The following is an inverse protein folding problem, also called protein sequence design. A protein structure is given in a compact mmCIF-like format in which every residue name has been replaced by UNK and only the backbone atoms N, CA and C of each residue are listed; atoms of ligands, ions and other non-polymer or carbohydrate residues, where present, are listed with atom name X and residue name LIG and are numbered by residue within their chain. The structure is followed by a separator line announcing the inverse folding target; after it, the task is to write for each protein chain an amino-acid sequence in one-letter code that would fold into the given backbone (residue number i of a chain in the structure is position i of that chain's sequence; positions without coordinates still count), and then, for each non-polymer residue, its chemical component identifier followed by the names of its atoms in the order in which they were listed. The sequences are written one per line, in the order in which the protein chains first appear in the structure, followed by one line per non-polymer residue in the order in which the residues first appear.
data_IF_755970416739
#
_entry.id   IF_755970416739
#
_cell.length_a   1.000
_cell.length_b   1.000
_cell.length_c   1.000
_cell.angle_alpha   90.00
_cell.angle_beta   90.00
_cell.angle_gamma   90.00
#
_symmetry.space_group_name_H-M   'P 1'
#
loop_
_entity.id
_entity.type
_entity.pdbx_description
1 polymer ?
#
# COMPACT_ATOMS: atom_id res chain seq x y z
N UNK A 1 7.34 56.02 -16.23
CA UNK A 1 6.73 55.75 -15.01
C UNK A 1 5.52 56.05 -14.51
N UNK A 2 5.59 54.50 -13.56
CA UNK A 2 4.28 53.79 -13.31
C UNK A 2 4.53 53.04 -12.15
N UNK A 3 3.77 53.29 -10.98
CA UNK A 3 4.19 52.81 -9.74
C UNK A 3 3.48 51.38 -9.75
N UNK A 4 4.76 50.44 -8.99
CA UNK A 4 4.30 48.65 -8.44
C UNK A 4 3.83 49.16 -7.11
N UNK A 5 2.49 49.12 -6.96
CA UNK A 5 1.84 48.47 -5.29
C UNK A 5 1.75 46.94 -4.94
N UNK A 6 2.96 47.31 -4.15
CA UNK A 6 2.93 45.91 -3.32
C UNK A 6 1.77 46.29 -2.04
N UNK A 7 1.18 45.15 -2.08
CA UNK A 7 0.12 44.46 -1.28
C UNK A 7 0.80 43.75 -0.03
N UNK A 8 1.06 43.95 1.04
CA UNK A 8 1.44 43.70 1.75
C UNK A 8 0.08 42.70 2.74
N UNK A 9 0.03 41.30 3.05
CA UNK A 9 -0.94 40.87 3.59
C UNK A 9 -0.39 40.67 5.27
N UNK A 10 -1.14 41.34 6.01
CA UNK A 10 -1.27 41.23 7.24
C UNK A 10 -2.03 40.38 7.89
N UNK A 11 -1.07 39.13 8.41
CA UNK A 11 -2.19 38.04 9.80
C UNK A 11 -2.37 38.91 10.94
N UNK A 12 -3.86 38.91 10.91
CA UNK A 12 -4.32 39.07 11.88
C UNK A 12 -4.77 37.79 12.90
N UNK A 13 -4.14 37.16 13.86
CA UNK A 13 -4.50 36.01 15.07
C UNK A 13 -5.66 36.71 15.89
N UNK A 14 -6.94 36.03 15.30
CA UNK A 14 -7.78 36.41 15.93
C UNK A 14 -7.84 35.24 17.79
N UNK A 15 -7.25 36.24 18.59
CA UNK A 15 -7.61 35.37 20.36
C UNK A 15 -9.40 35.26 20.27
N UNK A 16 -9.82 33.86 20.23
CA UNK A 16 -11.01 33.65 21.17
C UNK A 16 -11.13 33.03 21.74
N UNK A 17 -11.24 34.25 23.19
CA UNK A 17 -12.00 33.93 24.37
C UNK A 17 -12.85 33.24 24.70
N UNK A 18 -12.96 31.80 24.79
CA UNK A 18 -14.16 31.03 25.22
C UNK A 18 -14.61 31.23 26.68
N UNK A 19 -15.68 31.82 27.04
CA UNK A 19 -16.23 31.54 28.43
C UNK A 19 -16.66 30.42 28.40
N UNK A 20 -16.24 29.15 29.75
CA UNK A 20 -16.89 28.24 29.85
C UNK A 20 -17.79 28.48 31.16
N UNK A 21 -19.01 28.18 30.43
CA UNK A 21 -20.12 27.81 31.34
C UNK A 21 -20.05 26.04 32.05
N UNK A 22 -19.38 26.02 33.02
CA UNK A 22 -19.56 24.82 33.77
C UNK A 22 -20.66 24.40 33.73
N UNK A 23 -20.50 22.54 32.95
CA UNK A 23 -21.57 21.83 33.54
C UNK A 23 -20.81 20.92 34.00
N UNK A 24 -20.71 20.31 35.28
CA UNK A 24 -20.44 19.30 35.75
C UNK A 24 -20.84 17.88 34.87
N UNK A 25 -19.58 17.45 34.32
CA UNK A 25 -19.75 16.27 34.43
C UNK A 25 -19.35 15.33 35.54
N UNK A 26 -20.50 14.36 36.00
CA UNK A 26 -20.21 13.05 36.91
C UNK A 26 -19.04 12.15 36.99
N UNK A 27 -18.09 12.15 37.33
CA UNK A 27 -17.16 11.27 37.00
C UNK A 27 -17.61 9.77 37.22
N UNK A 28 -17.31 8.58 36.83
CA UNK A 28 -17.72 7.17 36.43
C UNK A 28 -17.38 6.98 37.78
N UNK A 29 -17.77 6.68 38.71
CA UNK A 29 -17.69 5.71 39.85
C UNK A 29 -16.61 4.66 39.95
N UNK A 30 -15.12 4.36 40.20
CA UNK A 30 -14.64 3.35 40.27
C UNK A 30 -15.33 2.11 40.47
N UNK A 31 -15.03 0.65 39.80
CA UNK A 31 -15.75 -0.76 40.20
C UNK A 31 -15.04 -1.07 41.14
N UNK A 32 -15.19 -1.65 42.70
CA UNK A 32 -14.55 -2.43 43.60
C UNK A 32 -13.84 -3.60 42.69
N UNK A 33 -12.28 -3.34 43.26
CA UNK A 33 -11.57 -4.47 42.87
C UNK A 33 -11.70 -5.22 43.87
N UNK A 34 -11.84 -6.26 43.24
CA UNK A 34 -11.67 -7.83 44.33
C UNK A 34 -10.65 -7.91 44.60
N UNK A 35 -10.28 -8.30 45.62
CA UNK A 35 -8.76 -8.41 46.24
C UNK A 35 -8.30 -9.82 45.83
N UNK A 36 -6.42 -9.06 45.77
CA UNK A 36 -6.22 -10.15 44.68
C UNK A 36 -5.31 -11.25 45.85
N UNK A 37 -5.73 -12.53 45.28
CA UNK A 37 -5.37 -13.54 45.77
C UNK A 37 -3.49 -13.53 46.59
N UNK A 38 -2.98 -13.69 47.44
CA UNK A 38 -2.01 -13.86 47.56
C UNK A 38 -1.21 -14.47 46.87
N UNK A 39 0.17 -14.55 46.55
CA UNK A 39 0.98 -15.26 45.94
C UNK A 39 1.51 -16.74 47.15
N UNK A 40 1.32 -17.95 46.35
CA UNK A 40 1.48 -19.02 46.99
C UNK A 40 3.17 -19.35 47.10
N UNK A 41 3.67 -18.70 48.18
CA UNK A 41 5.06 -19.17 48.51
C UNK A 41 5.06 -20.57 48.39
N UNK A 42 5.73 -21.46 47.25
CA UNK A 42 6.65 -22.34 47.58
C UNK A 42 7.95 -22.33 48.07
N UNK A 43 8.26 -23.32 49.30
CA UNK A 43 9.43 -22.65 50.30
C UNK A 43 10.08 -23.71 49.28
N UNK A 44 11.58 -23.61 49.36
CA UNK A 44 12.21 -24.55 48.54
C UNK A 44 13.07 -25.75 49.64
N UNK A 45 12.28 -26.75 48.57
CA UNK A 45 12.27 -28.01 49.36
C UNK A 45 14.13 -28.53 49.10
N UNK A 46 14.92 -27.75 50.37
CA UNK A 46 16.44 -28.26 50.62
C UNK A 46 16.53 -29.64 50.67
N UNK A 47 17.32 -30.32 49.53
CA UNK A 47 17.79 -31.93 49.69
C UNK A 47 18.75 -32.08 49.96
N UNK A 48 19.07 -32.91 50.97
CA UNK A 48 20.00 -33.02 51.57
C UNK A 48 21.78 -33.41 50.36
N UNK A 49 22.57 -33.03 50.77
CA UNK A 49 23.42 -33.41 50.05
C UNK A 49 24.08 -34.87 50.86
N UNK A 50 24.63 -35.92 49.73
CA UNK A 50 25.15 -36.77 50.45
C UNK A 50 26.65 -36.60 50.43
N UNK A 51 27.04 -37.06 52.02
CA UNK A 51 28.85 -37.04 52.21
C UNK A 51 28.96 -38.45 51.82
N UNK A 52 30.14 -38.63 50.84
CA UNK A 52 30.35 -39.87 50.51
C UNK A 52 31.98 -39.35 50.40
N UNK A 53 33.01 -40.01 51.09
CA UNK A 53 34.08 -39.91 51.41
C UNK A 53 34.60 -41.00 50.61
N UNK A 54 35.82 -41.03 49.49
CA UNK A 54 36.52 -41.87 48.61
C UNK A 54 36.89 -41.26 47.44
N UNK A 55 38.57 -41.27 47.23
CA UNK A 55 38.68 -41.55 45.56
C UNK A 55 39.11 -40.71 45.14
N UNK A 56 40.17 -39.62 44.98
CA UNK A 56 40.30 -38.76 44.11
C UNK A 56 40.49 -39.47 42.90
N UNK A 57 39.97 -39.26 41.63
CA UNK A 57 40.02 -39.47 40.26
C UNK A 57 41.32 -38.85 39.75
N UNK A 58 42.47 -39.00 39.74
CA UNK A 58 43.65 -38.36 38.72
C UNK A 58 42.75 -37.61 37.32
N UNK A 59 42.81 -36.23 37.19
CA UNK A 59 42.65 -34.98 36.40
C UNK A 59 43.23 -36.09 35.01
N UNK A 60 42.49 -36.68 34.27
CA UNK A 60 42.74 -36.66 32.66
C UNK A 60 42.43 -35.61 32.03
N UNK A 61 43.92 -34.82 31.46
CA UNK A 61 43.95 -33.64 30.76
C UNK A 61 43.33 -33.69 29.38
N UNK A 62 42.10 -34.49 29.50
CA UNK A 62 41.25 -34.43 28.11
C UNK A 62 40.22 -33.45 27.71
N UNK A 63 40.10 -32.59 28.56
CA UNK A 63 38.70 -31.66 28.48
C UNK A 63 39.02 -30.84 26.83
N UNK A 64 38.09 -31.67 25.99
CA UNK A 64 37.81 -31.47 24.55
C UNK A 64 37.35 -29.89 25.24
N UNK A 65 38.13 -28.72 24.60
CA UNK A 65 37.52 -27.25 24.93
C UNK A 65 36.26 -27.28 23.50
N UNK A 66 34.74 -27.55 23.72
CA UNK A 66 34.14 -27.52 22.81
C UNK A 66 34.56 -26.06 22.36
N UNK A 67 34.74 -25.60 21.35
CA UNK A 67 34.43 -24.48 20.28
C UNK A 67 33.27 -23.61 21.20
N UNK A 68 33.52 -22.43 21.60
CA UNK A 68 32.46 -21.23 22.13
C UNK A 68 31.95 -20.96 20.93
N UNK A 69 30.63 -21.21 21.11
CA UNK A 69 29.58 -20.96 19.94
C UNK A 69 29.93 -19.77 19.40
N UNK A 70 30.29 -19.66 17.68
CA UNK A 70 30.35 -18.53 17.38
C UNK A 70 29.19 -17.59 17.71
N UNK A 71 29.54 -16.64 17.98
CA UNK A 71 28.21 -15.42 18.68
C UNK A 71 27.61 -15.34 16.86
N UNK A 72 26.32 -15.53 17.48
CA UNK A 72 25.11 -15.29 16.36
C UNK A 72 25.39 -13.90 16.15
N UNK A 73 25.57 -13.42 14.56
CA UNK A 73 25.61 -12.27 13.82
C UNK A 73 24.73 -11.23 14.35
N UNK A 74 25.57 -10.31 14.86
CA UNK A 74 24.39 -8.98 15.36
C UNK A 74 22.84 -8.49 14.13
N UNK A 75 23.52 -8.71 13.09
CA UNK A 75 22.38 -8.49 12.12
C UNK A 75 21.63 -9.59 11.17
N UNK A 76 21.56 -11.00 11.94
CA UNK A 76 21.02 -11.99 11.22
C UNK A 76 21.35 -12.78 9.98
N UNK A 77 20.88 -13.21 8.74
CA UNK A 77 21.15 -13.16 7.50
C UNK A 77 21.18 -11.88 6.52
N UNK A 78 22.63 -11.61 6.10
CA UNK A 78 22.56 -10.90 4.67
C UNK A 78 22.52 -11.10 3.59
N UNK A 79 21.61 -10.64 2.44
CA UNK A 79 21.94 -10.91 0.77
C UNK A 79 22.06 -9.44 0.53
N UNK A 80 22.79 -8.78 -0.40
CA UNK A 80 22.81 -7.59 -0.92
C UNK A 80 23.34 -7.98 -2.80
N UNK A 81 22.99 -7.31 -3.15
CA UNK A 81 23.73 -6.67 -4.33
C UNK A 81 23.59 -5.29 -4.86
N UNK A 82 24.65 -4.50 -5.19
CA UNK A 82 24.82 -3.25 -5.57
C UNK A 82 25.86 -3.39 -7.00
N UNK A 83 25.11 -2.71 -7.76
CA UNK A 83 25.42 -2.95 -9.62
C UNK A 83 25.52 -1.18 -9.69
N UNK A 84 26.16 -1.20 -10.50
CA UNK A 84 26.02 0.64 -11.58
C UNK A 84 24.96 -0.10 -12.83
N UNK A 85 24.33 1.23 -13.68
CA UNK A 85 23.30 1.00 -14.39
C UNK A 85 23.94 0.02 -15.74
N UNK A 86 24.84 0.10 -15.70
CA UNK A 86 25.57 -1.15 -17.48
C UNK A 86 25.58 -2.33 -16.34
N UNK A 87 24.83 -2.79 -15.19
CA UNK A 87 25.47 -4.21 -14.22
C UNK A 87 26.99 -4.69 -13.62
N UNK A 88 27.77 -3.27 -13.94
CA UNK A 88 29.14 -3.91 -13.18
C UNK A 88 28.42 -4.07 -11.61
N UNK A 89 28.80 -5.58 -11.05
CA UNK A 89 28.59 -5.52 -9.35
C UNK A 89 29.55 -4.90 -8.87
N UNK A 90 29.19 -3.98 -8.44
CA UNK A 90 30.45 -3.10 -7.07
C UNK A 90 30.45 -3.90 -5.34
N UNK A 91 28.90 -4.55 -5.34
CA UNK A 91 29.31 -5.39 -3.89
C UNK A 91 28.14 -5.87 -3.71
N UNK A 92 28.46 -7.26 -3.52
CA UNK A 92 27.53 -8.82 -3.40
C UNK A 92 27.68 -9.40 -2.13
N UNK A 93 26.69 -9.91 -1.40
CA UNK A 93 26.98 -10.55 -0.52
C UNK A 93 25.39 -11.67 -0.71
N UNK A 94 25.76 -12.79 -0.46
CA UNK A 94 24.98 -13.95 -0.74
C UNK A 94 23.75 -13.70 -1.48
N UNK A 95 24.19 -13.41 -2.50
CA UNK A 95 23.65 -12.36 -4.09
C UNK A 95 22.91 -13.42 -4.81
N UNK A 96 22.99 -14.95 -4.66
CA UNK A 96 22.08 -16.16 -4.76
C UNK A 96 21.22 -16.97 -3.81
N UNK A 97 21.57 -16.34 -2.40
CA UNK A 97 20.73 -17.29 -1.66
C UNK A 97 19.50 -16.34 -1.44
N UNK A 98 18.48 -17.42 -1.40
CA UNK A 98 16.94 -17.04 -0.83
C UNK A 98 16.81 -16.57 0.50
N UNK A 99 16.21 -15.05 0.23
CA UNK A 99 15.56 -14.39 1.33
C UNK A 99 14.01 -13.86 1.27
N UNK A 100 13.13 -13.81 2.05
CA UNK A 100 11.69 -13.58 2.16
C UNK A 100 12.27 -11.66 2.06
N UNK A 101 11.77 -11.34 0.13
CA UNK A 101 11.89 -9.88 -0.05
C UNK A 101 10.86 -9.19 0.66
N UNK A 102 9.36 -9.64 1.34
CA UNK A 102 8.83 -8.82 2.27
C UNK A 102 7.85 -8.47 0.77
N UNK A 103 7.44 -6.74 0.89
CA UNK A 103 6.93 -5.77 0.16
C UNK A 103 7.91 -5.41 -0.95
N UNK A 104 9.17 -5.79 -0.72
CA UNK A 104 9.53 -5.62 -1.91
C UNK A 104 9.34 -6.42 -3.58
N UNK A 105 8.54 -7.41 -3.07
CA UNK A 105 7.93 -8.05 -4.53
C UNK A 105 6.53 -7.29 -4.87
N UNK A 106 5.99 -5.72 -4.36
CA UNK A 106 5.32 -5.31 -5.21
C UNK A 106 6.10 -4.56 -6.53
N UNK A 107 7.29 -4.49 -6.49
CA UNK A 107 8.18 -4.07 -7.14
C UNK A 107 7.61 -5.04 -8.80
N UNK A 108 7.52 -6.29 -8.67
CA UNK A 108 7.48 -7.34 -9.82
C UNK A 108 5.64 -7.34 -9.66
N UNK A 109 5.01 -6.72 -8.57
CA UNK A 109 3.61 -6.54 -9.01
C UNK A 109 3.18 -5.67 -9.89
N UNK A 110 3.77 -4.58 -9.80
CA UNK A 110 3.99 -3.43 -10.72
C UNK A 110 4.22 -3.44 -11.53
N UNK A 111 5.71 -4.21 -11.85
CA UNK A 111 6.12 -4.26 -13.20
C UNK A 111 5.41 -5.29 -13.86
N UNK A 112 4.61 -6.39 -14.05
CA UNK A 112 3.83 -6.94 -14.18
C UNK A 112 2.37 -6.43 -14.72
N UNK A 113 2.30 -5.46 -13.79
CA UNK A 113 0.46 -4.68 -14.05
C UNK A 113 0.69 -3.49 -15.28
N UNK A 114 1.90 -2.86 -15.29
CA UNK A 114 2.53 -1.89 -16.32
C UNK A 114 2.59 -2.46 -17.59
N UNK A 115 3.29 -3.78 -18.08
CA UNK A 115 3.46 -4.63 -18.92
C UNK A 115 1.98 -4.81 -19.23
N UNK A 116 0.99 -5.45 -18.39
CA UNK A 116 -0.24 -5.89 -18.63
C UNK A 116 -1.43 -4.94 -18.82
N UNK A 117 -0.98 -3.46 -18.10
CA UNK A 117 -1.65 -2.62 -19.08
C UNK A 117 -2.01 -1.20 -19.36
N UNK A 118 -0.57 -1.06 -19.21
CA UNK A 118 0.06 -0.15 -19.77
C UNK A 118 -0.07 1.40 -18.26
N UNK A 119 0.47 2.48 -18.64
CA UNK A 119 1.02 3.06 -17.49
C UNK A 119 -0.71 4.19 -17.46
N UNK A 120 -1.07 4.32 -18.26
CA UNK A 120 -2.28 5.31 -18.82
C UNK A 120 -3.61 4.01 -18.10
N UNK A 121 -3.09 3.14 -18.06
CA UNK A 121 -4.88 1.84 -18.00
C UNK A 121 -5.57 2.79 -16.56
N UNK A 122 -6.66 2.76 -17.08
CA UNK A 122 -8.10 3.50 -15.90
C UNK A 122 -8.20 1.90 -15.45
N UNK A 123 -8.59 2.10 -14.57
CA UNK A 123 -9.76 0.38 -14.19
C UNK A 123 -11.52 1.37 -14.00
N UNK A 124 -12.26 0.19 -13.94
CA UNK A 124 -13.32 0.76 -14.69
C UNK A 124 -14.28 -0.08 -13.31
N UNK A 125 -15.44 1.08 -13.05
CA UNK A 125 -16.54 1.06 -11.90
C UNK A 125 -17.57 0.91 -13.02
N UNK A 126 -18.42 0.37 -13.01
CA UNK A 126 -19.68 0.26 -13.94
C UNK A 126 -20.85 -0.03 -12.85
N UNK A 127 -21.99 0.86 -13.14
CA UNK A 127 -23.33 0.76 -12.69
C UNK A 127 -24.33 0.42 -13.68
N UNK A 128 -25.28 -0.89 -13.45
CA UNK A 128 -26.20 -0.84 -14.58
C UNK A 128 -27.56 -1.03 -13.48
N UNK A 129 -28.73 -1.37 -14.14
CA UNK A 129 -29.86 -1.70 -13.94
C UNK A 129 -30.16 -2.77 -14.86
N UNK A 130 -31.25 -3.44 -14.00
CA UNK A 130 -32.41 -4.28 -14.63
C UNK A 130 -33.73 -3.86 -14.84
N UNK A 131 -33.87 -2.75 -13.89
CA UNK A 131 -35.50 -1.82 -13.84
C UNK A 131 -35.44 -0.74 -15.13
N UNK A 132 -36.68 -0.40 -14.78
CA UNK A 132 -36.73 1.26 -15.24
C UNK A 132 -36.77 2.52 -14.53
N UNK A 133 -36.18 3.20 -15.21
CA UNK A 133 -36.54 4.60 -14.43
C UNK A 133 -38.16 5.73 -14.41
N UNK A 134 -38.94 5.89 -13.36
CA UNK A 134 -39.77 6.67 -13.61
C UNK A 134 -38.97 8.00 -13.13
N UNK A 135 -38.90 9.00 -14.48
CA UNK A 135 -38.13 10.43 -13.80
C UNK A 135 -39.43 11.47 -13.01
N UNK A 136 -40.54 11.17 -13.52
CA UNK A 136 -41.79 12.03 -12.44
C UNK A 136 -41.10 11.66 -10.76
N UNK A 137 -40.90 10.35 -10.51
CA UNK A 137 -40.51 9.97 -8.56
C UNK A 137 -38.87 9.89 -8.57
N UNK A 138 -38.23 9.92 -9.95
CA UNK A 138 -36.76 9.93 -9.66
C UNK A 138 -36.39 8.41 -9.43
N UNK A 139 -37.21 6.74 -9.25
CA UNK A 139 -37.21 5.72 -8.84
C UNK A 139 -36.87 4.94 -9.64
N UNK A 140 -36.17 4.32 -9.97
CA UNK A 140 -35.79 2.57 -10.85
C UNK A 140 -36.94 1.35 -9.90
N UNK A 141 -37.79 1.12 -10.49
CA UNK A 141 -38.31 0.09 -10.33
C UNK A 141 -37.72 -1.02 -10.99
N UNK A 142 -36.79 -1.61 -9.84
CA UNK A 142 -35.53 -2.92 -10.26
C UNK A 142 -34.84 -2.74 -9.64
N UNK A 143 -33.66 -3.49 -9.90
CA UNK A 143 -31.85 -3.60 -9.09
C UNK A 143 -31.36 -2.51 -9.56
N UNK A 144 -30.48 -1.84 -8.85
CA UNK A 144 -29.32 -1.43 -9.24
C UNK A 144 -28.04 -2.76 -8.89
N UNK A 145 -26.90 -2.55 -10.19
CA UNK A 145 -25.81 -2.95 -10.22
C UNK A 145 -24.41 -2.60 -10.29
N UNK A 146 -23.60 -3.26 -9.73
CA UNK A 146 -21.91 -2.59 -9.64
C UNK A 146 -21.01 -3.55 -9.95
N UNK A 147 -20.41 -3.55 -11.00
CA UNK A 147 -19.46 -4.52 -11.33
C UNK A 147 -17.82 -3.39 -11.21
N UNK A 148 -16.84 -3.81 -11.27
CA UNK A 148 -15.66 -3.52 -11.03
C UNK A 148 -14.26 -4.35 -10.19
N UNK A 149 -12.67 -3.93 -10.57
CA UNK A 149 -11.86 -4.30 -9.99
C UNK A 149 -11.15 -2.88 -9.48
N UNK A 150 -11.54 -2.06 -9.72
CA UNK A 150 -10.58 -1.27 -9.14
C UNK A 150 -9.50 -1.34 -8.13
N UNK A 151 -8.89 -1.50 -7.44
CA UNK A 151 -8.01 -1.61 -6.63
C UNK A 151 -8.20 -0.26 -5.40
N UNK A 152 -8.21 0.74 -6.25
CA UNK A 152 -8.06 2.43 -5.80
C UNK A 152 -9.60 2.51 -5.49
N UNK A 153 -10.45 2.05 -5.39
CA UNK A 153 -11.87 2.20 -4.90
C UNK A 153 -12.50 2.37 -3.82
N UNK A 154 -12.58 3.50 -3.80
CA UNK A 154 -13.42 4.19 -2.00
C UNK A 154 -14.10 4.51 -1.79
N UNK A 155 -14.67 5.61 -0.92
CA UNK A 155 -15.84 5.87 -0.70
C UNK A 155 -16.27 7.39 -0.66
N UNK A 156 -15.42 8.13 -1.24
CA UNK A 156 -15.64 9.24 -1.87
C UNK A 156 -15.93 9.15 -3.60
N UNK A 157 -15.57 7.64 -3.77
CA UNK A 157 -16.07 7.60 -5.20
C UNK A 157 -17.10 6.88 -5.48
N UNK A 158 -17.96 6.46 -4.19
CA UNK A 158 -19.20 5.97 -3.89
C UNK A 158 -19.87 6.96 -3.64
N UNK A 159 -19.59 8.12 -3.23
CA UNK A 159 -20.81 9.55 -2.66
C UNK A 159 -20.50 9.70 -4.27
N UNK A 160 -19.42 10.13 -5.22
CA UNK A 160 -19.12 10.49 -6.61
C UNK A 160 -20.43 9.67 -7.68
N UNK A 161 -20.50 8.30 -7.33
CA UNK A 161 -21.32 7.64 -8.43
C UNK A 161 -23.01 7.83 -7.57
N UNK A 162 -23.15 8.18 -6.13
CA UNK A 162 -24.70 8.84 -6.13
C UNK A 162 -24.98 9.90 -6.37
N UNK A 163 -23.79 11.25 -6.70
CA UNK A 163 -24.00 12.39 -7.69
C UNK A 163 -23.99 12.52 -8.79
N UNK A 164 -23.81 11.29 -9.31
CA UNK A 164 -24.06 11.24 -10.82
C UNK A 164 -25.19 10.88 -11.33
N UNK A 165 -25.81 9.70 -9.96
CA UNK A 165 -27.00 9.00 -10.27
C UNK A 165 -27.95 10.16 -10.32
N UNK A 166 -28.00 10.74 -9.12
CA UNK A 166 -28.81 12.01 -8.95
C UNK A 166 -28.85 13.00 -9.77
N UNK A 167 -27.58 13.16 -10.57
CA UNK A 167 -27.73 13.79 -11.98
C UNK A 167 -28.63 13.71 -13.33
N UNK A 168 -28.42 11.96 -13.02
CA UNK A 168 -29.67 11.12 -13.75
C UNK A 168 -31.26 11.24 -13.72
N UNK A 169 -31.33 12.25 -12.38
CA UNK A 169 -32.49 11.93 -11.73
C UNK A 169 -33.06 10.43 -11.11
N UNK A 170 -32.12 9.54 -10.83
CA UNK A 170 -32.32 8.86 -9.97
C UNK A 170 -31.96 9.28 -8.63
N UNK A 171 -33.05 8.61 -7.64
CA UNK A 171 -32.83 9.06 -6.16
C UNK A 171 -33.55 7.89 -4.99
N UNK A 172 -34.10 6.67 -5.85
CA UNK A 172 -34.84 5.50 -5.05
C UNK A 172 -34.10 4.45 -6.07
N UNK A 173 -34.29 3.17 -5.27
CA UNK A 173 -33.95 1.93 -6.09
C UNK A 173 -34.77 0.85 -5.03
N UNK A 174 -36.02 0.44 -5.96
CA UNK A 174 -36.94 -0.52 -5.04
C UNK A 174 -36.55 -1.38 -4.90
N UNK A 175 -35.57 -2.05 -5.74
CA UNK A 175 -34.94 -3.30 -5.25
C UNK A 175 -33.90 -3.48 -4.76
N UNK A 176 -32.90 -4.80 -5.08
CA UNK A 176 -31.54 -4.45 -4.41
C UNK A 176 -30.42 -4.41 -5.12
N UNK A 177 -29.44 -4.23 -4.05
CA UNK A 177 -28.00 -3.98 -4.93
C UNK A 177 -27.14 -5.30 -5.22
N UNK A 178 -27.17 -5.54 -6.42
CA UNK A 178 -26.72 -6.37 -6.56
C UNK A 178 -24.78 -6.19 -7.05
N UNK A 179 -23.88 -7.01 -6.09
CA UNK A 179 -22.57 -6.82 -6.39
C UNK A 179 -22.13 -7.71 -7.31
N UNK A 180 -21.13 -7.46 -8.16
CA UNK A 180 -20.38 -8.72 -9.05
C UNK A 180 -19.23 -8.98 -8.19
N UNK A 181 -19.25 -10.34 -7.98
CA UNK A 181 -17.53 -11.16 -7.51
C UNK A 181 -16.81 -10.29 -8.01
N UNK A 182 -16.09 -10.41 -7.11
CA UNK A 182 -14.71 -9.28 -6.99
C UNK A 182 -14.54 -7.94 -7.25
N UNK A 183 -16.00 -7.26 -6.65
CA UNK A 183 -15.94 -5.72 -6.80
C UNK A 183 -15.08 -5.46 -5.33
N UNK A 184 -14.62 -4.48 -5.38
CA UNK A 184 -13.67 -4.31 -3.86
C UNK A 184 -14.47 -2.75 -3.72
N UNK A 185 -14.47 -2.08 -2.52
CA UNK A 185 -14.31 -1.01 -1.68
C UNK A 185 -13.74 -0.87 -0.73
N UNK A 186 -12.62 0.33 -0.24
CA UNK A 186 -12.16 0.39 0.75
C UNK A 186 -11.14 -0.38 1.29
N UNK A 187 -10.50 -1.35 0.32
CA UNK A 187 -9.83 -2.53 0.41
C UNK A 187 -10.37 -3.70 0.93
N UNK A 188 -11.53 -3.99 1.29
CA UNK A 188 -12.42 -5.24 1.25
C UNK A 188 -11.38 -6.05 0.31
N UNK A 189 -11.38 -7.27 1.08
CA UNK A 189 -11.61 -8.69 0.40
C UNK A 189 -12.79 -9.37 -0.03
N UNK A 190 -13.66 -8.58 0.48
CA UNK A 190 -14.97 -9.50 0.20
C UNK A 190 -15.97 -8.71 -0.85
N UNK A 191 -16.30 -9.53 -1.39
CA UNK A 191 -17.59 -8.63 -2.57
C UNK A 191 -19.05 -8.41 -2.02
N UNK A 192 -19.17 -9.01 -0.70
CA UNK A 192 -20.84 -9.01 0.22
C UNK A 192 -20.36 -7.51 0.84
N UNK A 193 -19.22 -7.46 1.53
CA UNK A 193 -19.00 -6.41 2.86
C UNK A 193 -18.54 -4.73 1.59
N UNK A 194 -18.15 -5.30 0.56
CA UNK A 194 -18.05 -4.20 -0.49
C UNK A 194 -19.16 -3.72 -0.95
N UNK A 195 -19.77 -4.55 -1.22
CA UNK A 195 -21.84 -4.51 -1.77
C UNK A 195 -22.52 -3.50 -0.14
N UNK A 196 -21.98 -4.39 0.86
CA UNK A 196 -22.39 -3.43 2.15
C UNK A 196 -22.12 -1.79 2.49
N UNK A 197 -20.74 -1.84 2.05
CA UNK A 197 -20.44 -0.74 2.52
C UNK A 197 -20.89 0.27 1.29
N UNK A 198 -21.30 0.04 -0.07
CA UNK A 198 -21.49 0.86 -0.78
C UNK A 198 -22.88 1.04 -0.78
N UNK A 199 -23.51 0.50 -0.30
CA UNK A 199 -25.57 0.32 0.30
C UNK A 199 -25.58 1.11 0.95
N UNK A 200 -24.38 1.47 2.26
CA UNK A 200 -24.71 2.44 3.20
C UNK A 200 -23.98 3.86 2.88
N UNK A 201 -22.71 4.17 1.90
CA UNK A 201 -22.12 5.00 1.22
C UNK A 201 -22.92 5.89 0.42
N UNK A 202 -24.11 4.84 -0.09
CA UNK A 202 -25.13 5.50 -1.67
C UNK A 202 -26.14 6.68 -0.69
N UNK A 203 -26.39 5.93 0.32
CA UNK A 203 -27.38 6.87 1.23
C UNK A 203 -26.81 8.02 2.55
N UNK A 204 -27.29 9.18 2.15
CA UNK A 204 -26.75 9.94 3.09
C UNK A 204 -27.24 9.80 4.69
N UNK A 205 -28.07 8.71 4.42
CA UNK A 205 -28.88 9.12 5.89
C UNK A 205 -28.10 7.68 6.72
N UNK A 206 -27.43 6.72 5.85
CA UNK A 206 -26.82 5.98 6.65
C UNK A 206 -25.32 6.29 6.29
N UNK A 207 -24.50 6.74 5.90
CA UNK A 207 -23.57 7.11 4.91
C UNK A 207 -22.72 7.60 6.30
N UNK A 208 -21.79 6.95 6.47
CA UNK A 208 -20.50 7.22 7.21
C UNK A 208 -20.08 8.88 7.46
N UNK A 209 -19.99 9.45 8.43
CA UNK A 209 -19.45 10.93 7.74
C UNK A 209 -18.37 11.31 7.81
N UNK A 210 -16.99 10.54 7.59
CA UNK A 210 -15.64 10.03 7.32
C UNK A 210 -15.75 9.88 5.75
N UNK A 211 -16.86 9.27 4.95
CA UNK A 211 -17.29 9.02 3.73
C UNK A 211 -17.99 10.49 2.84
N UNK A 212 -18.27 10.91 3.34
CA UNK A 212 -18.61 12.52 3.01
C UNK A 212 -17.58 13.64 3.21
N UNK A 213 -16.93 13.57 4.11
CA UNK A 213 -15.44 14.30 4.32
C UNK A 213 -14.46 13.75 3.12
N UNK A 214 -14.26 12.86 3.28
CA UNK A 214 -13.27 12.02 2.25
C UNK A 214 -13.86 13.06 0.94
N UNK A 215 -14.88 12.70 0.42
CA UNK A 215 -15.56 12.86 -0.65
C UNK A 215 -15.08 14.54 -1.23
N UNK A 216 -15.55 15.29 -0.26
CA UNK A 216 -15.56 17.04 -0.04
C UNK A 216 -13.49 17.32 -0.36
N UNK A 217 -13.08 16.93 0.38
CA UNK A 217 -11.96 16.59 0.25
C UNK A 217 -11.29 16.69 -1.21
N UNK A 218 -12.02 15.26 -1.85
CA UNK A 218 -11.59 14.64 -3.23
C UNK A 218 -12.02 15.84 -4.10
N UNK A 219 -12.88 16.79 -3.70
CA UNK A 219 -13.24 17.86 -4.68
C UNK A 219 -12.54 18.65 -4.77
N UNK A 220 -12.28 19.36 -3.60
CA UNK A 220 -11.17 20.52 -2.84
C UNK A 220 -9.49 20.27 -4.05
N UNK A 221 -9.40 19.40 -3.14
CA UNK A 221 -8.12 18.44 -4.37
C UNK A 221 -8.14 18.82 -6.05
N UNK A 222 -9.11 18.41 -6.56
CA UNK A 222 -9.68 19.08 -7.91
C UNK A 222 -10.16 20.55 -8.35
N UNK A 223 -10.25 21.22 -7.42
CA UNK A 223 -10.26 22.68 -7.94
C UNK A 223 -11.36 23.05 -7.37
N UNK A 224 -12.78 21.86 -7.27
CA UNK A 224 -14.20 22.34 -7.32
C UNK A 224 -14.39 22.83 -6.03
N UNK A 225 -15.89 23.00 -6.33
CA UNK A 225 -16.50 24.02 -4.79
C UNK A 225 -16.79 22.91 -4.13
N UNK A 226 -16.38 22.94 -2.58
CA UNK A 226 -16.27 22.15 -2.03
C UNK A 226 -17.95 21.71 -0.97
N UNK A 227 -18.78 22.82 -1.09
CA UNK A 227 -20.20 22.80 -0.63
C UNK A 227 -20.89 22.69 -2.07
N UNK A 228 -22.08 21.75 -1.58
CA UNK A 228 -22.92 21.59 -2.84
C UNK A 228 -24.37 21.68 -2.05
N UNK A 229 -25.68 22.51 -2.68
CA UNK A 229 -26.81 22.54 -2.18
C UNK A 229 -27.91 21.54 -1.79
N UNK A 230 -27.13 20.02 -2.34
CA UNK A 230 -27.63 19.12 -1.68
C UNK A 230 -26.52 18.32 -1.57
N UNK A 231 -26.90 16.83 -0.12
CA UNK A 231 -26.16 16.13 -0.80
C UNK A 231 -26.48 15.02 -1.02
N UNK A 232 -25.82 14.36 -2.24
CA UNK A 232 -25.98 13.12 -3.13
C UNK A 232 -26.52 11.92 -2.03
N UNK A 233 -27.59 11.46 -2.78
CA UNK A 233 -28.12 10.47 -1.91
C UNK A 233 -29.21 9.73 -3.02
N UNK A 234 -29.01 8.21 -2.61
CA UNK A 234 -29.66 7.59 -3.41
C UNK A 234 -30.12 6.10 -2.08
N UNK A 235 -31.02 6.07 -2.29
CA UNK A 235 -31.56 4.59 -0.98
C UNK A 235 -31.73 3.47 -2.13
N UNK A 236 -31.57 2.51 -2.04
CA UNK A 236 -31.57 1.01 -2.41
C UNK A 236 -32.66 0.67 -1.26
N UNK A 237 -33.85 0.11 -1.62
CA UNK A 237 -35.15 -0.34 -0.67
C UNK A 237 -34.40 -1.97 -0.17
N UNK A 238 -33.74 -2.95 -1.24
CA UNK A 238 -33.39 -4.09 -1.04
C UNK A 238 -32.14 -4.60 -0.39
N UNK A 239 -32.06 -5.34 -0.40
CA UNK A 239 -31.04 -6.40 0.11
C UNK A 239 -29.59 -5.84 -0.53
N UNK A 240 -28.55 -6.63 -0.37
CA UNK A 240 -27.07 -6.75 -1.29
C UNK A 240 -26.84 -7.99 -1.31
N UNK A 241 -26.75 -8.30 -2.78
CA UNK A 241 -26.42 -10.27 -2.91
C UNK A 241 -25.20 -9.85 -4.04
N UNK A 242 -24.45 -10.90 -3.77
CA UNK A 242 -23.34 -11.08 -4.83
C UNK A 242 -23.56 -11.99 -5.97
N UNK A 243 -24.03 -11.51 -7.05
CA UNK A 243 -24.04 -12.20 -8.67
C UNK A 243 -23.72 -11.51 -9.03
N UNK A 244 -23.58 -12.33 -10.28
CA UNK A 244 -22.63 -12.16 -11.82
C UNK A 244 -23.77 -10.81 -12.49
N UNK A 245 -23.02 -9.65 -13.18
CA UNK A 245 -24.44 -8.85 -14.00
C UNK A 245 -24.92 -9.90 -14.63
N UNK A 246 -26.74 -9.39 -14.70
CA UNK A 246 -27.63 -10.09 -15.24
C UNK A 246 -27.25 -9.56 -16.90
N UNK A 247 -27.81 -10.49 -17.60
CA UNK A 247 -27.69 -10.75 -18.94
C UNK A 247 -28.90 -9.35 -19.30
N UNK A 248 -28.81 -8.93 -20.19
CA UNK A 248 -29.83 -7.55 -20.31
C UNK A 248 -29.99 -6.62 -19.62
N UNK A 249 -28.62 -5.86 -18.67
CA UNK A 249 -28.74 -5.07 -17.87
C UNK A 249 -28.38 -4.35 -18.69
N UNK A 250 -28.57 -2.76 -18.00
CA UNK A 250 -28.76 -1.25 -19.10
C UNK A 250 -27.75 -0.77 -18.05
N UNK A 251 -26.36 -0.20 -18.69
CA UNK A 251 -25.67 0.94 -18.47
C UNK A 251 -26.05 2.05 -17.99
N UNK A 252 -25.73 2.52 -16.61
CA UNK A 252 -26.10 3.98 -15.82
C UNK A 252 -24.64 4.63 -16.18
N UNK A 253 -24.16 4.13 -15.68
CA UNK A 253 -22.38 5.33 -16.01
C UNK A 253 -21.61 4.24 -15.72
N UNK A 254 -19.98 4.94 -16.05
CA UNK A 254 -19.09 4.25 -15.70
C UNK A 254 -17.92 5.51 -15.15
N UNK A 255 -17.49 4.85 -13.76
CA UNK A 255 -16.66 5.15 -13.29
C UNK A 255 -15.18 4.78 -13.27
N UNK A 256 -14.04 6.00 -13.40
CA UNK A 256 -12.85 5.61 -14.14
C UNK A 256 -11.50 5.80 -13.24
N UNK A 257 -11.01 4.71 -12.47
CA UNK A 257 -9.87 5.57 -11.63
C UNK A 257 -9.00 6.66 -12.13
N UNK A 258 -8.01 7.04 -11.14
CA UNK A 258 -6.92 7.37 -11.15
C UNK A 258 -5.91 6.48 -12.25
N UNK A 259 -5.04 6.73 -13.86
CA UNK A 259 -4.04 6.43 -14.34
C UNK A 259 -3.48 5.28 -13.61
N UNK A 260 -2.50 4.14 -13.75
CA UNK A 260 -2.33 2.82 -13.10
C UNK A 260 -0.90 3.16 -12.51
N UNK A 261 -0.42 4.56 -12.85
CA UNK A 261 0.94 4.99 -12.44
C UNK A 261 0.92 5.77 -11.51
N UNK A 262 -0.25 6.53 -11.22
CA UNK A 262 -0.68 7.23 -10.00
C UNK A 262 -1.39 6.25 -8.79
N UNK A 263 -2.02 5.41 -9.20
CA UNK A 263 -2.41 3.99 -7.98
C UNK A 263 -1.04 3.34 -7.94
N UNK A 264 -0.08 2.95 -8.58
CA UNK A 264 1.19 2.69 -8.32
C UNK A 264 2.15 3.36 -7.11
N UNK A 265 2.02 4.51 -6.95
CA UNK A 265 2.85 5.32 -6.42
C UNK A 265 1.74 5.70 -5.18
N UNK A 266 0.43 5.49 -4.87
CA UNK A 266 -0.05 5.49 -3.56
C UNK A 266 0.31 3.85 -3.33
N UNK A 267 0.21 2.90 -3.84
CA UNK A 267 0.28 1.42 -3.23
C UNK A 267 1.77 1.39 -3.10
N UNK A 268 2.91 1.78 -3.73
CA UNK A 268 3.95 1.54 -3.02
C UNK A 268 4.59 2.80 -2.19
N UNK A 269 4.18 4.12 -2.17
CA UNK A 269 4.84 5.04 -1.20
C UNK A 269 4.18 4.26 0.19
N UNK A 270 2.96 3.99 0.48
CA UNK A 270 2.17 3.55 1.44
C UNK A 270 2.20 1.46 1.74
N UNK A 271 3.05 1.20 0.41
CA UNK A 271 3.10 -0.47 0.75
C UNK A 271 1.77 -1.36 0.90
N UNK A 272 1.14 -0.59 0.51
CA UNK A 272 -0.41 -1.05 0.71
C UNK A 272 -0.89 -2.33 -0.03
N UNK A 273 -1.17 -3.64 0.85
CA UNK A 273 -0.59 -5.00 0.97
C UNK A 273 -2.47 -5.26 -0.30
N UNK A 274 -3.46 -4.45 0.61
CA UNK A 274 -4.72 -5.05 -0.34
C UNK A 274 -4.59 -4.30 -1.73
N UNK A 275 -4.10 -3.24 -2.44
CA UNK A 275 -4.12 -3.08 -3.37
C UNK A 275 -3.43 -3.38 -4.18
N UNK A 276 -2.17 -4.26 -3.50
CA UNK A 276 -1.19 -5.07 -4.74
C UNK A 276 -1.69 -6.69 -4.45
N UNK A 277 -2.47 -7.11 -3.71
CA UNK A 277 -3.17 -8.51 -3.86
C UNK A 277 -4.32 -8.22 -4.72
N UNK A 278 -5.01 -7.57 -4.73
CA UNK A 278 -6.20 -6.78 -5.75
C UNK A 278 -6.14 -6.64 -7.17
N UNK A 279 -4.79 -6.15 -7.28
CA UNK A 279 -4.25 -5.32 -8.69
C UNK A 279 -3.26 -7.27 -8.79
N UNK A 280 -2.74 -7.86 -8.71
CA UNK A 280 -2.47 -9.19 -8.84
C UNK A 280 -3.37 -10.36 -9.26
N UNK A 281 -4.20 -9.92 -8.40
CA UNK A 281 -5.62 -11.35 -8.68
C UNK A 281 -5.90 -11.11 -9.93
N UNK A 282 -6.03 -9.36 -10.63
CA UNK A 282 -6.04 -9.73 -12.26
C UNK A 282 -4.95 -10.25 -12.93
N UNK A 283 -3.99 -10.22 -12.80
CA UNK A 283 -3.06 -11.14 -13.61
C UNK A 283 -2.65 -12.48 -13.13
N UNK A 284 -3.76 -13.09 -12.35
CA UNK A 284 -3.47 -14.59 -11.96
C UNK A 284 -2.63 -14.88 -10.69
N UNK A 285 -2.69 -13.78 -9.67
CA UNK A 285 -2.24 -14.02 -8.63
C UNK A 285 -0.92 -14.27 -8.48
N UNK A 286 -0.77 -15.07 -7.53
CA UNK A 286 0.73 -15.19 -7.60
C UNK A 286 1.52 -16.29 -7.89
N UNK A 287 0.58 -17.05 -8.66
CA UNK A 287 1.05 -18.41 -9.93
C UNK A 287 1.06 -17.26 -10.81
N UNK A 288 0.75 -16.35 -11.29
CA UNK A 288 0.73 -15.85 -12.58
C UNK A 288 2.00 -14.88 -12.65
N UNK A 289 1.77 -13.96 -11.44
CA UNK A 289 3.09 -13.18 -11.22
C UNK A 289 4.85 -14.18 -11.17
N UNK A 290 4.48 -15.33 -10.48
CA UNK A 290 5.31 -16.23 -10.85
C UNK A 290 6.00 -16.78 -12.26
N UNK A 291 5.21 -16.85 -12.64
CA UNK A 291 5.09 -17.42 -14.41
C UNK A 291 5.21 -16.03 -15.16
N UNK A 292 5.05 -14.90 -15.12
CA UNK A 292 5.32 -13.81 -15.61
C UNK A 292 6.70 -13.82 -15.38
N UNK A 293 7.66 -13.42 -14.23
CA UNK A 293 8.53 -13.11 -13.58
C UNK A 293 10.00 -14.66 -13.96
N UNK A 294 9.63 -16.16 -14.40
CA UNK A 294 10.49 -16.99 -15.30
C UNK A 294 10.22 -16.63 -16.71
N UNK A 295 8.84 -16.12 -17.50
CA UNK A 295 9.05 -16.03 -18.68
C UNK A 295 9.16 -15.03 -19.61
N UNK A 296 9.55 -13.69 -18.87
CA UNK A 296 9.36 -12.59 -19.26
C UNK A 296 10.31 -11.84 -18.69
N UNK A 297 10.95 -11.86 -17.30
CA UNK A 297 11.97 -11.35 -16.69
C UNK A 297 13.30 -12.15 -16.82
N UNK A 298 13.15 -13.36 -17.50
CA UNK A 298 14.09 -14.42 -17.04
C UNK A 298 14.71 -14.83 -15.71
N UNK A 299 13.84 -14.84 -14.77
CA UNK A 299 13.91 -15.21 -13.43
C UNK A 299 14.36 -16.85 -13.48
N UNK A 300 15.08 -17.32 -12.68
CA UNK A 300 15.44 -18.79 -12.64
C UNK A 300 14.39 -19.15 -11.85
N UNK A 301 13.66 -20.35 -12.11
CA UNK A 301 12.56 -20.90 -11.27
C UNK A 301 13.15 -21.62 -9.52
N UNK A 302 14.38 -21.48 -9.56
CA UNK A 302 15.34 -21.86 -8.63
C UNK A 302 15.05 -21.02 -7.46
N UNK A 303 14.88 -19.38 -8.09
CA UNK A 303 15.15 -18.27 -7.53
C UNK A 303 14.05 -17.16 -6.96
N UNK A 304 13.38 -17.64 -7.08
CA UNK A 304 11.80 -17.36 -7.07
C UNK A 304 10.80 -17.86 -6.21
N UNK A 305 9.87 -18.02 -5.70
CA UNK A 305 9.07 -18.82 -4.65
C UNK A 305 7.51 -17.83 -4.45
N UNK A 306 6.61 -17.54 -4.77
CA UNK A 306 6.08 -16.43 -4.52
C UNK A 306 4.45 -17.28 -4.13
N UNK A 307 4.31 -16.87 -2.58
CA UNK A 307 2.89 -17.16 -1.71
C UNK A 307 1.75 -15.73 -2.20
N UNK A 308 2.16 -14.36 -2.07
CA UNK A 308 1.54 -13.04 -2.45
C UNK A 308 2.33 -12.56 -3.25
N UNK A 309 1.14 -11.70 -3.40
CA UNK A 309 1.76 -10.38 -5.18
C UNK A 309 2.00 -9.38 -4.05
N UNK A 310 1.78 -9.34 -2.85
CA UNK A 310 2.08 -8.19 -1.76
C UNK A 310 3.43 -8.09 -0.75
N UNK A 311 3.90 -9.61 -1.25
CA UNK A 311 4.98 -10.15 -0.10
C UNK A 311 4.46 -10.16 1.37
N UNK A 312 3.16 -10.46 1.70
CA UNK A 312 3.11 -11.14 2.94
C UNK A 312 3.48 -12.50 2.85
N UNK A 313 3.33 -13.23 4.03
CA UNK A 313 4.16 -14.45 4.74
C UNK A 313 5.07 -14.92 3.75
N UNK A 314 5.35 -15.99 3.57
CA UNK A 314 6.75 -17.21 3.35
C UNK A 314 7.09 -16.26 1.73
N UNK A 315 7.63 -15.65 1.06
CA UNK A 315 8.06 -15.40 -0.33
C UNK A 315 9.74 -15.63 -0.25
N UNK A 316 10.16 -16.10 -1.24
CA UNK A 316 11.60 -16.75 -1.71
C UNK A 316 11.91 -15.75 -2.82
N UNK A 317 12.86 -14.85 -2.87
CA UNK A 317 13.70 -14.27 -4.05
C UNK A 317 15.02 -14.09 -3.79
N UNK A 318 16.01 -14.55 -4.21
CA UNK A 318 17.40 -14.65 -4.42
C UNK A 318 17.81 -12.64 -4.47
N UNK A 319 18.60 -11.99 -4.35
CA UNK A 319 18.75 -10.81 -4.59
C UNK A 319 19.33 -10.34 -5.92
N UNK A 320 19.52 -11.29 -6.76
CA UNK A 320 19.99 -11.44 -8.10
C UNK A 320 18.85 -11.38 -8.83
N UNK A 321 17.71 -12.27 -8.72
CA UNK A 321 16.77 -12.00 -9.00
C UNK A 321 15.79 -10.76 -9.18
N UNK A 322 16.10 -10.07 -7.80
CA UNK A 322 15.15 -8.75 -7.51
C UNK A 322 16.08 -7.87 -8.02
N UNK A 323 17.32 -7.88 -8.31
CA UNK A 323 18.18 -7.08 -9.45
C UNK A 323 17.43 -7.54 -10.40
N UNK A 324 17.36 -8.47 -11.33
CA UNK A 324 16.24 -8.45 -12.41
C UNK A 324 15.40 -7.80 -12.78
N UNK A 325 14.41 -8.33 -11.48
CA UNK A 325 13.02 -7.88 -11.30
C UNK A 325 13.50 -6.07 -11.76
N UNK A 326 14.16 -5.43 -10.56
CA UNK A 326 14.11 -4.20 -10.93
C UNK A 326 14.99 -3.32 -11.81
N UNK A 327 15.54 -3.62 -12.75
CA UNK A 327 16.63 -3.74 -13.90
C UNK A 327 15.31 -3.52 -15.21
N UNK A 328 14.00 -4.60 -15.03
CA UNK A 328 13.02 -4.80 -15.94
C UNK A 328 12.63 -4.14 -15.88
N UNK A 329 11.51 -3.21 -14.46
CA UNK A 329 11.08 -2.31 -13.88
C UNK A 329 11.49 -0.55 -14.07
N UNK A 330 12.51 -0.80 -14.20
CA UNK A 330 13.36 0.62 -14.75
C UNK A 330 13.20 1.11 -16.34
N UNK A 331 13.60 -0.29 -16.93
CA UNK A 331 13.51 -0.41 -18.63
C UNK A 331 12.00 -0.26 -18.83
N UNK A 332 11.08 -0.73 -17.94
CA UNK A 332 9.94 -0.44 -18.93
C UNK A 332 9.14 0.62 -18.65
N UNK A 333 9.53 1.39 -17.24
CA UNK A 333 9.52 3.13 -16.84
C UNK A 333 9.75 3.96 -18.22
N UNK A 334 11.03 3.64 -18.57
CA UNK A 334 11.57 4.38 -19.26
C UNK A 334 11.20 4.18 -20.72
N UNK A 335 10.39 3.10 -20.79
CA UNK A 335 9.80 3.33 -22.32
C UNK A 335 8.61 3.61 -22.36
N UNK A 336 8.18 4.27 -21.49
CA UNK A 336 7.45 5.11 -21.37
C UNK A 336 7.34 6.59 -21.03
N UNK A 337 8.93 6.50 -20.92
CA UNK A 337 9.47 8.19 -20.72
C UNK A 337 8.72 8.37 -18.46
N UNK A 338 8.98 7.51 -18.21
CA UNK A 338 8.79 7.75 -16.79
C UNK A 338 10.27 7.28 -16.11
N UNK A 339 10.34 7.89 -15.04
CA UNK A 339 11.21 7.72 -14.17
C UNK A 339 11.19 6.36 -12.69
N UNK A 340 11.74 5.67 -12.10
CA UNK A 340 11.66 5.08 -10.84
C UNK A 340 10.60 6.20 -9.89
N UNK A 341 11.13 7.34 -9.60
CA UNK A 341 10.28 8.53 -9.17
C UNK A 341 8.49 8.80 -9.44
N UNK A 342 8.27 7.88 -10.53
CA UNK A 342 6.94 8.55 -10.60
C UNK A 342 6.52 7.07 -9.91
N UNK A 343 6.73 6.64 -9.76
CA UNK A 343 5.84 5.39 -9.27
C UNK A 343 6.37 4.68 -7.85
N UNK A 344 7.79 5.08 -6.98
CA UNK A 344 8.25 4.76 -6.17
C UNK A 344 8.45 6.12 -5.19
N UNK A 345 8.37 5.97 -3.79
CA UNK A 345 8.82 6.62 -3.01
C UNK A 345 9.79 7.32 -2.97
N UNK A 346 10.46 8.80 -3.27
CA UNK A 346 11.63 9.22 -2.86
C UNK A 346 11.72 9.30 -1.53
N UNK A 347 13.03 9.01 -0.54
CA UNK A 347 13.11 9.45 0.52
C UNK A 347 13.41 10.38 1.34
N UNK A 348 12.83 11.05 2.07
CA UNK A 348 12.58 11.77 3.27
C UNK A 348 11.76 12.86 2.32
N UNK A 349 11.19 12.80 0.99
CA UNK A 349 10.09 13.70 0.19
C UNK A 349 8.76 13.13 0.04
N UNK A 350 8.77 11.93 -0.55
CA UNK A 350 7.07 11.56 -0.08
C UNK A 350 6.49 10.93 1.41
N UNK A 351 5.45 10.92 1.11
CA UNK A 351 4.70 10.47 2.61
C UNK A 351 5.10 8.84 2.33
N UNK A 352 4.86 8.27 3.39
CA UNK A 352 4.53 6.74 3.61
C UNK A 352 5.75 6.12 3.89
N UNK A 353 6.57 4.92 3.73
CA UNK A 353 7.51 3.86 4.02
C UNK A 353 8.59 4.74 4.15
N UNK A 354 9.02 5.45 3.63
CA UNK A 354 10.56 6.07 3.15
C UNK A 354 10.27 7.79 4.02
N UNK A 355 9.39 8.24 4.36
CA UNK A 355 9.17 10.10 4.42
C UNK A 355 10.37 9.88 5.90
N UNK A 356 10.43 9.19 6.77
CA UNK A 356 11.70 9.13 7.59
C UNK A 356 12.89 8.87 7.57
N UNK A 357 13.08 8.29 6.47
CA UNK A 357 14.41 7.77 5.99
C UNK A 357 15.59 8.68 5.13
N UNK A 358 16.65 8.62 5.43
CA UNK A 358 17.36 9.32 4.34
C UNK A 358 17.37 11.19 4.20
N UNK A 359 17.06 11.45 5.50
CA UNK A 359 16.50 12.45 5.72
C UNK A 359 17.38 14.09 6.17
N UNK A 360 18.63 13.52 6.24
CA UNK A 360 19.51 14.61 6.46
C UNK A 360 20.75 15.21 5.36
N UNK A 361 20.27 16.55 5.37
CA UNK A 361 21.19 17.27 4.15
C UNK A 361 21.08 16.90 2.31
N UNK A 362 21.95 16.25 1.98
CA UNK A 362 21.75 15.84 0.68
C UNK A 362 21.59 14.58 0.44
N UNK A 363 21.46 13.46 1.66
CA UNK A 363 20.68 12.06 1.53
C UNK A 363 19.19 12.54 1.31
N UNK A 364 18.93 13.36 1.44
CA UNK A 364 17.01 13.45 1.31
C UNK A 364 17.19 13.78 -0.23
N UNK A 365 16.16 12.69 -0.73
CA UNK A 365 16.15 12.68 -2.38
C UNK A 365 16.99 12.12 -2.97
N UNK A 366 17.97 11.72 -2.41
CA UNK A 366 19.28 11.07 -3.04
C UNK A 366 19.00 9.43 -3.36
N UNK A 367 17.78 8.69 -2.55
CA UNK A 367 17.85 7.11 -2.47
C UNK A 367 16.05 7.50 -3.15
N UNK A 368 15.75 6.26 -4.17
CA UNK A 368 14.30 6.07 -4.78
C UNK A 368 14.09 4.84 -4.77
N UNK A 369 13.36 4.29 -3.74
CA UNK A 369 13.36 2.81 -3.51
C UNK A 369 11.88 2.27 -2.91
N UNK A 370 12.31 0.64 -2.75
CA UNK A 370 10.71 0.33 -1.72
C UNK A 370 11.43 -0.46 -0.71
N UNK A 371 10.73 -0.34 0.48
CA UNK A 371 10.75 -0.97 1.59
C UNK A 371 9.90 -2.53 1.47
N UNK A 372 10.30 -3.48 2.56
CA UNK A 372 9.83 -4.41 2.85
C UNK A 372 10.51 -4.76 3.96
N UNK A 373 9.07 -5.52 4.80
CA UNK A 373 9.01 -5.73 6.51
C UNK A 373 8.30 -6.49 6.82
N UNK A 374 8.66 -7.55 7.36
CA UNK A 374 7.83 -8.51 8.08
C UNK A 374 8.17 -8.65 10.02
N UNK A 375 7.42 -8.70 10.83
CA UNK A 375 8.12 -8.42 12.04
C UNK A 375 8.71 -9.95 12.91
N UNK A 376 7.52 -10.52 12.39
CA UNK A 376 7.18 -12.20 13.31
C UNK A 376 7.96 -13.36 12.04
N UNK A 377 7.35 -13.16 10.75
CA UNK A 377 7.71 -13.82 9.73
C UNK A 377 9.06 -14.36 9.44
N UNK A 378 9.90 -15.18 9.03
CA UNK A 378 11.29 -15.65 8.93
C UNK A 378 11.80 -15.01 10.25
N UNK A 379 11.63 -15.04 11.74
CA UNK A 379 11.82 -14.39 12.86
C UNK A 379 12.50 -12.86 12.45
N UNK A 380 11.88 -12.06 12.04
CA UNK A 380 11.78 -10.77 11.08
C UNK A 380 12.80 -10.98 10.17
N UNK A 381 12.18 -9.88 9.08
CA UNK A 381 12.42 -9.80 7.54
C UNK A 381 12.56 -8.63 7.09
N UNK A 382 13.58 -7.38 6.47
CA UNK A 382 13.42 -6.08 6.30
C UNK A 382 14.24 -6.24 4.87
N UNK A 383 13.37 -5.56 3.84
CA UNK A 383 13.67 -5.27 2.75
C UNK A 383 14.25 -3.80 2.23
N UNK A 384 15.04 -3.31 1.78
CA UNK A 384 15.47 -2.32 0.83
C UNK A 384 15.91 -2.44 -0.63
N UNK A 385 15.31 -2.08 -1.40
CA UNK A 385 15.28 -2.34 -3.05
C UNK A 385 15.43 -0.85 -3.80
N UNK A 386 16.48 -0.69 -4.86
CA UNK A 386 16.09 0.80 -5.46
C UNK A 386 16.50 1.28 -6.18
N UNK A 387 17.20 2.26 -5.99
CA UNK A 387 18.38 3.36 -6.74
C UNK A 387 18.64 4.28 -5.81
N UNK A 388 20.21 4.59 -5.62
CA UNK A 388 20.90 6.05 -5.21
C UNK A 388 21.77 6.28 -6.18
N UNK A 389 21.46 7.97 -5.63
CA UNK A 389 22.06 8.83 -6.29
C UNK A 389 23.69 9.60 -5.80
N UNK A 390 24.88 9.84 -6.69
CA UNK A 390 26.08 10.14 -5.42
C UNK A 390 26.55 11.57 -6.96
N UNK A 391 27.43 12.11 -5.62
CA UNK A 391 28.17 13.59 -6.07
C UNK A 391 28.71 13.61 -7.62
N UNK A 392 29.58 12.27 -8.08
CA UNK A 392 30.49 11.88 -9.05
C UNK A 392 29.10 11.37 -10.37
N UNK A 393 27.86 11.84 -10.29
CA UNK A 393 26.80 11.58 -11.16
C UNK A 393 26.11 10.07 -11.62
N UNK A 394 26.89 9.30 -10.47
CA UNK A 394 26.79 8.08 -10.74
C UNK A 394 25.14 7.81 -10.23
N UNK A 395 24.30 7.04 -10.99
CA UNK A 395 23.12 6.38 -10.47
C UNK A 395 23.49 4.45 -9.96
N UNK A 396 23.22 4.21 -8.93
CA UNK A 396 23.70 2.52 -8.29
C UNK A 396 22.07 2.16 -8.46
N UNK A 397 21.93 0.64 -8.58
CA UNK A 397 20.95 0.19 -8.08
C UNK A 397 20.97 -0.96 -6.91
N UNK A 398 20.71 -1.46 -6.00
CA UNK A 398 20.83 -1.98 -5.18
C UNK A 398 19.39 -2.99 -5.11
N UNK A 399 19.76 -3.96 -4.20
CA UNK A 399 18.98 -4.84 -3.60
C UNK A 399 19.70 -5.35 -2.03
N UNK A 400 18.77 -5.10 -1.07
CA UNK A 400 19.14 -5.43 0.40
C UNK A 400 18.19 -5.54 1.15
N UNK A 401 18.24 -7.41 1.34
CA UNK A 401 17.47 -8.42 2.35
C UNK A 401 17.62 -8.90 3.64
N UNK A 402 17.37 -8.44 4.48
CA UNK A 402 17.81 -9.12 6.07
C UNK A 402 16.92 -10.08 6.40
N UNK A 403 17.35 -10.69 7.06
CA UNK A 403 16.23 -11.66 7.64
C UNK A 403 17.11 -12.39 9.25
N UNK A 404 16.18 -13.18 9.93
CA UNK A 404 16.51 -13.47 11.05
C UNK A 404 17.24 -12.31 12.56
N UNK A 405 16.64 -11.24 12.61
CA UNK A 405 16.61 -10.18 13.45
C UNK A 405 15.94 -9.15 13.50
N UNK A 406 16.16 -8.34 13.98
CA UNK A 406 15.44 -7.08 14.61
C UNK A 406 15.11 -6.13 13.27
N UNK A 407 14.18 -5.87 12.84
CA UNK A 407 13.63 -4.94 11.47
C UNK A 407 14.07 -3.31 12.40
N UNK A 408 14.36 -2.88 13.34
CA UNK A 408 14.62 -1.93 13.35
C UNK A 408 16.52 -1.72 13.16
N UNK A 409 17.18 -2.87 13.37
CA UNK A 409 18.67 -3.12 13.36
C UNK A 409 18.90 -3.02 11.60
N UNK A 410 18.07 -3.79 11.43
CA UNK A 410 18.19 -3.82 9.39
C UNK A 410 17.88 -2.83 9.05
N UNK A 411 16.69 -1.70 9.23
CA UNK A 411 17.04 -0.37 8.42
C UNK A 411 17.82 0.67 8.76
N UNK A 412 18.34 0.77 10.12
CA UNK A 412 19.45 1.85 10.62
C UNK A 412 21.08 0.62 9.84
N UNK A 413 21.38 -0.32 9.36
CA UNK A 413 22.23 -0.75 8.77
C UNK A 413 22.16 -0.63 7.11
N UNK A 414 20.60 -0.64 7.03
CA UNK A 414 20.30 -0.79 5.22
C UNK A 414 20.83 1.25 4.75
N UNK A 415 20.25 1.53 6.19
CA UNK A 415 20.61 3.12 5.95
C UNK A 415 22.55 3.32 6.21
N UNK A 416 22.86 2.88 6.90
CA UNK A 416 24.56 3.38 7.10
C UNK A 416 25.27 2.66 5.69
N UNK A 417 24.68 1.41 5.14
CA UNK A 417 25.35 0.54 4.05
C UNK A 417 25.25 1.48 3.06
N UNK A 418 24.15 2.13 2.55
CA UNK A 418 23.64 2.96 1.55
C UNK A 418 24.78 4.32 1.73
N UNK A 419 24.99 5.13 3.09
CA UNK A 419 25.65 5.97 2.86
C UNK A 419 27.06 5.77 3.08
N UNK A 420 27.46 4.54 3.41
CA UNK A 420 29.20 4.10 3.14
C UNK A 420 29.32 4.20 1.95
N UNK A 421 28.20 3.82 0.93
CA UNK A 421 28.47 3.56 -0.76
C UNK A 421 28.39 4.87 -1.23
N UNK A 422 27.39 5.65 -0.44
CA UNK A 422 27.21 7.07 -1.17
C UNK A 422 28.94 8.19 -1.39
N UNK A 423 29.09 7.76 0.24
CA UNK A 423 30.08 8.61 0.54
C UNK A 423 31.83 7.94 0.04
N UNK A 424 32.27 7.14 -0.13
CA UNK A 424 32.45 6.37 -0.74
C UNK A 424 33.15 7.04 -2.63
N UNK A 425 31.89 8.11 -3.12
CA UNK A 425 31.85 8.06 -4.36
C UNK A 425 31.48 9.65 -4.28
N UNK A 426 32.26 10.50 -3.27
CA UNK A 426 31.65 12.02 -3.63
C UNK A 426 30.64 12.40 -2.39
N UNK A 427 29.59 11.34 -1.75
CA UNK A 427 28.51 11.68 -0.74
C UNK A 427 27.50 11.64 -1.78
N UNK A 428 25.98 11.96 -0.54
CA UNK A 428 24.72 11.63 -1.76
C UNK A 428 24.36 12.81 -2.74
N UNK A 429 24.06 12.79 -3.56
CA UNK A 429 23.58 13.96 -4.54
C UNK A 429 21.43 13.70 -4.32
N UNK A 430 21.03 14.88 -4.64
CA UNK A 430 19.63 14.47 -4.85
C UNK A 430 19.02 14.39 -6.31
N UNK A 431 18.32 13.35 -6.19
CA UNK A 431 17.02 13.28 -7.99
C UNK A 431 16.72 14.68 -8.06
N UNK A 432 16.65 14.75 -9.20
CA UNK A 432 15.83 15.82 -9.53
C UNK A 432 14.41 15.25 -9.80
N UNK A 433 13.45 15.64 -8.42
CA UNK A 433 12.09 15.50 -8.43
C UNK A 433 11.21 16.50 -7.84
N UNK A 434 10.08 17.04 -8.41
CA UNK A 434 8.84 17.28 -7.88
C UNK A 434 7.74 16.62 -7.14
N UNK A 435 7.60 16.94 -6.03
CA UNK A 435 6.46 15.89 -5.08
C UNK A 435 5.22 16.46 -5.68
N UNK A 436 4.47 15.34 -6.14
CA UNK A 436 2.90 15.71 -6.31
C UNK A 436 2.25 15.15 -5.16
N UNK A 437 1.17 16.00 -4.69
CA UNK A 437 0.28 15.26 -3.17
C UNK A 437 -0.21 13.86 -3.60
N UNK A 438 -0.22 12.60 -2.85
CA UNK A 438 -0.73 11.36 -3.31
C UNK A 438 -2.46 11.61 -3.47
N UNK A 439 -2.84 12.70 -2.47
CA UNK A 439 -4.52 12.66 -2.57
C UNK A 439 -4.53 13.13 -3.83
N UNK A 440 -4.02 14.14 -4.63
CA UNK A 440 -3.76 14.84 -6.34
C UNK A 440 -4.03 13.54 -6.72
N UNK A 441 -3.31 12.55 -7.20
CA UNK A 441 -2.81 11.33 -7.79
C UNK A 441 -4.17 10.58 -8.14
N UNK A 442 -4.72 10.39 -6.87
CA UNK A 442 -5.79 9.66 -6.77
C UNK A 442 -7.28 10.30 -7.05
N UNK A 443 -7.29 11.92 -6.91
CA UNK A 443 -8.29 12.57 -7.06
C UNK A 443 -8.55 12.68 -8.92
N UNK A 444 -7.54 12.43 -9.77
CA UNK A 444 -7.78 12.47 -10.83
C UNK A 444 -8.64 11.39 -11.79
N UNK A 445 -9.79 11.35 -11.27
CA UNK A 445 -10.91 10.07 -11.67
C UNK A 445 -11.99 11.08 -12.25
N UNK A 446 -12.34 9.89 -13.35
CA UNK A 446 -13.69 10.45 -14.29
C UNK A 446 -15.20 9.73 -14.16
N UNK A 447 -15.83 10.10 -14.00
CA UNK A 447 -16.95 9.63 -14.14
C UNK A 447 -18.36 9.55 -15.17
N UNK A 448 -18.81 8.89 -15.97
CA UNK A 448 -19.62 9.13 -17.20
C UNK A 448 -21.19 8.60 -17.19
N UNK A 449 -22.09 9.47 -17.02
CA UNK A 449 -23.19 8.98 -17.58
C UNK A 449 -23.29 8.39 -19.02
N UNK A 450 -23.72 6.91 -19.23
CA UNK A 450 -24.16 6.21 -20.32
C UNK A 450 -25.23 7.22 -21.17
N UNK A 451 -24.92 7.46 -22.45
CA UNK A 451 -26.03 8.46 -23.40
C UNK A 451 -26.47 7.22 -24.34
N UNK A 452 -27.77 7.56 -24.84
CA UNK A 452 -28.45 6.26 -25.17
C UNK A 452 -27.97 6.21 -26.57
N UNK A 453 -26.91 6.61 -26.71
CA UNK A 453 -26.09 6.42 -28.23
C UNK A 453 -24.85 5.33 -28.53
N UNK A 454 -24.35 5.12 -27.09
CA UNK A 454 -23.36 4.60 -27.35
C UNK A 454 -23.43 2.62 -27.02
N UNK A 455 -23.89 2.17 -27.92
CA UNK A 455 -24.05 0.81 -28.17
C UNK A 455 -22.45 0.72 -27.95
N UNK A 456 -22.05 -0.34 -27.08
CA UNK A 456 -21.04 -1.52 -25.95
C UNK A 456 -20.19 -1.69 -27.24
N UNK A 457 -18.77 -1.49 -26.42
CA UNK A 457 -17.43 -2.42 -27.02
C UNK A 457 -17.06 -2.34 -25.39
N UNK A 458 -17.82 -3.40 -24.68
CA UNK A 458 -17.62 -3.71 -23.36
C UNK A 458 -16.85 -5.27 -24.10
N UNK A 459 -15.95 -5.90 -23.89
CA UNK A 459 -15.45 -6.94 -23.65
C UNK A 459 -15.57 -7.59 -22.12
N UNK A 460 -16.31 -8.65 -22.51
CA UNK A 460 -16.50 -9.17 -21.18
C UNK A 460 -15.29 -9.88 -20.57
N UNK A 461 -14.73 -10.05 -19.53
CA UNK A 461 -13.04 -9.80 -18.57
C UNK A 461 -13.79 -10.49 -17.23
#
# INVERSE_FOLDING_TARGET
MGHLKVIRFVFICGLWAATALGVAAQEPRPSPLLPAKPPTTVAPVLMPFPTAAGDSPELRDDVEILPLPTPTPIYGRLGMLVETLDGQAIRAESSEQLFNPASAIKLATALDALQTFGPEHRFATVLWTNGTLDQATGTIAGDLIVSGRDPSFHDEHAVELARELNRLGIRTVTGDLIVAPRFTLNFSSSSQRSGERLYDTLDAERRPAAATRAWYDSRIVRGQQATLPTVPSVAVMGAVYVESVPAGARMLLTHRSSALVDVLKVLLCYSNNFMAERLGDTMGGPAGLQQFLISKVGVSPFEVQLATTSGLGVNRVSPRAMMKIYRALVAELDRHDLTPADILPVAGVDPGTLQKRFTAGLARASVIAKTGTLIRTDAGASALVGQLRTRNGETLLFVIFNQRGSVWRFRNMQEQLISEIQFARGGPAPFAYTPVTLAMRLADTETKATRNSDEYEATPN
#
